data_IF_914632772382
#
_entry.id   IF_914632772382
#
_cell.length_a   1.000
_cell.length_b   1.000
_cell.length_c   1.000
_cell.angle_alpha   90.00
_cell.angle_beta   90.00
_cell.angle_gamma   90.00
#
_symmetry.space_group_name_H-M   'P 1'
#
loop_
_entity.id
_entity.type
_entity.pdbx_description
1 polymer ?
#
# COMPACT_ATOMS: atom_id res chain seq x y z
N UNK A 1 -62.41 -13.58 -34.57
CA UNK A 1 -62.81 -12.38 -35.61
C UNK A 1 -62.35 -10.95 -35.53
N UNK A 2 -61.58 -10.53 -36.24
CA UNK A 2 -61.83 -8.55 -36.62
C UNK A 2 -60.26 -8.61 -35.63
N UNK A 3 -59.21 -8.04 -35.45
CA UNK A 3 -58.88 -6.93 -36.32
C UNK A 3 -59.23 -6.03 -36.73
N UNK A 4 -59.02 -4.91 -36.15
CA UNK A 4 -58.65 -3.31 -36.68
C UNK A 4 -57.86 -2.70 -35.75
N UNK A 5 -57.15 -2.15 -37.39
CA UNK A 5 -55.87 -1.46 -36.88
C UNK A 5 -55.48 -0.19 -37.16
N UNK A 6 -54.10 0.88 -36.48
CA UNK A 6 -53.35 1.67 -36.92
C UNK A 6 -54.13 3.19 -36.94
N UNK A 7 -53.60 4.35 -36.58
CA UNK A 7 -52.25 4.39 -37.53
C UNK A 7 -51.55 4.93 -36.30
N UNK A 8 -49.87 4.84 -36.93
CA UNK A 8 -48.49 5.08 -36.40
C UNK A 8 -48.36 6.76 -36.73
N UNK A 9 -47.90 7.33 -35.46
CA UNK A 9 -47.02 8.38 -35.99
C UNK A 9 -45.52 8.84 -35.60
N UNK A 10 -45.06 9.01 -37.07
CA UNK A 10 -43.62 8.83 -37.13
C UNK A 10 -43.21 9.93 -36.56
N UNK A 11 -42.47 10.01 -35.53
CA UNK A 11 -41.71 11.73 -34.77
C UNK A 11 -40.71 11.20 -35.82
N UNK A 12 -40.11 11.97 -36.98
CA UNK A 12 -38.70 12.44 -37.74
C UNK A 12 -37.83 13.03 -36.61
N UNK A 13 -36.47 12.48 -36.40
CA UNK A 13 -35.67 12.66 -35.66
C UNK A 13 -35.18 13.43 -37.08
N UNK A 14 -34.79 14.99 -36.47
CA UNK A 14 -34.22 15.74 -36.83
C UNK A 14 -32.60 15.94 -36.29
N UNK A 15 -31.41 15.46 -37.80
CA UNK A 15 -29.86 15.10 -37.33
C UNK A 15 -29.90 17.08 -37.28
N UNK A 16 -29.67 17.39 -36.04
CA UNK A 16 -28.93 18.58 -35.42
C UNK A 16 -27.42 18.30 -35.58
N UNK A 17 -26.62 18.89 -36.39
CA UNK A 17 -24.68 18.72 -36.25
C UNK A 17 -25.26 19.56 -35.61
N UNK A 18 -24.07 19.77 -34.16
CA UNK A 18 -23.27 20.69 -33.38
C UNK A 18 -22.44 19.84 -32.72
N UNK A 19 -20.92 20.20 -33.76
CA UNK A 19 -19.94 19.96 -33.47
C UNK A 19 -19.30 20.91 -32.03
N UNK A 20 -19.20 19.96 -30.86
CA UNK A 20 -18.55 20.54 -30.17
C UNK A 20 -17.16 19.91 -29.64
N UNK A 21 -15.93 20.47 -30.06
CA UNK A 21 -14.52 20.13 -29.79
C UNK A 21 -14.28 19.57 -28.32
N UNK A 22 -14.33 18.62 -28.05
CA UNK A 22 -13.76 17.83 -26.94
C UNK A 22 -12.37 17.84 -27.70
N UNK A 23 -11.56 18.92 -27.11
CA UNK A 23 -9.99 19.30 -26.72
C UNK A 23 -9.51 17.40 -25.77
N UNK A 24 -9.18 16.61 -26.26
CA UNK A 24 -8.41 15.32 -26.39
C UNK A 24 -6.99 16.58 -26.15
N UNK A 25 -6.77 16.51 -24.40
CA UNK A 25 -5.18 16.59 -23.81
C UNK A 25 -4.44 15.97 -24.31
N UNK A 26 -3.60 16.61 -25.31
CA UNK A 26 -2.71 15.65 -26.17
C UNK A 26 -1.67 15.74 -25.18
N UNK A 27 -1.77 14.64 -24.38
CA UNK A 27 -0.47 14.19 -23.42
C UNK A 27 1.04 14.29 -24.28
N UNK A 28 1.83 15.34 -24.10
CA UNK A 28 3.09 15.62 -24.99
C UNK A 28 4.06 14.41 -24.13
N UNK A 29 4.44 13.50 -24.44
CA UNK A 29 5.43 12.86 -23.81
C UNK A 29 6.59 13.57 -22.85
N UNK A 30 6.58 13.98 -21.85
CA UNK A 30 7.77 14.66 -21.26
C UNK A 30 9.34 13.27 -21.69
N UNK A 31 10.07 14.28 -22.03
CA UNK A 31 11.54 13.73 -22.58
C UNK A 31 12.41 14.06 -21.02
N UNK A 32 12.46 13.23 -20.21
CA UNK A 32 13.27 13.17 -19.32
C UNK A 32 13.80 11.75 -19.31
N UNK A 33 14.82 12.06 -20.28
CA UNK A 33 16.04 10.86 -20.26
C UNK A 33 15.98 9.90 -18.87
N UNK A 34 15.49 8.54 -19.36
CA UNK A 34 16.40 8.01 -17.99
C UNK A 34 17.52 7.69 -17.51
N UNK A 35 17.88 7.77 -16.41
CA UNK A 35 19.69 8.04 -16.15
C UNK A 35 19.87 6.32 -16.32
N UNK A 36 20.72 6.20 -16.58
CA UNK A 36 21.24 4.59 -16.35
C UNK A 36 21.46 3.66 -15.72
N UNK A 37 20.51 3.98 -14.74
CA UNK A 37 20.25 2.88 -13.75
C UNK A 37 18.94 2.66 -12.89
N UNK A 38 17.75 3.25 -13.97
CA UNK A 38 16.57 3.28 -13.80
C UNK A 38 15.42 3.92 -12.39
N UNK A 39 16.52 5.08 -12.54
CA UNK A 39 15.59 5.78 -11.32
C UNK A 39 14.92 6.71 -11.74
N UNK A 40 13.92 7.37 -11.07
CA UNK A 40 12.80 8.40 -11.71
C UNK A 40 13.83 9.81 -11.74
N UNK A 41 13.71 10.72 -13.18
CA UNK A 41 14.43 12.04 -12.94
C UNK A 41 13.36 12.73 -12.16
N UNK A 42 13.98 13.29 -11.32
CA UNK A 42 13.48 14.56 -9.99
C UNK A 42 12.94 15.16 -11.28
N UNK A 43 11.75 15.66 -10.95
CA UNK A 43 11.29 17.23 -11.84
C UNK A 43 11.85 17.97 -11.31
N UNK A 44 11.94 19.46 -11.82
CA UNK A 44 11.96 20.77 -11.32
C UNK A 44 11.38 21.22 -10.19
N UNK A 45 11.35 21.67 -9.55
CA UNK A 45 10.18 22.30 -8.65
C UNK A 45 8.84 22.70 -8.82
N UNK A 46 9.47 23.25 -10.29
CA UNK A 46 7.98 24.37 -11.14
C UNK A 46 6.73 23.40 -11.36
N UNK A 47 7.83 22.05 -12.07
CA UNK A 47 6.80 21.19 -12.51
C UNK A 47 6.26 20.16 -11.15
N UNK A 48 6.76 20.11 -10.16
CA UNK A 48 6.55 19.10 -9.00
C UNK A 48 5.13 19.96 -8.75
N UNK A 49 5.01 21.58 -8.12
CA UNK A 49 4.43 22.03 -7.77
C UNK A 49 2.92 22.25 -8.28
N UNK A 50 2.83 22.35 -9.69
CA UNK A 50 2.31 22.70 -10.67
C UNK A 50 0.60 22.06 -10.46
N UNK A 51 0.50 21.06 -9.63
CA UNK A 51 -0.97 20.50 -9.23
C UNK A 51 -0.86 19.78 -8.32
N UNK A 52 -0.86 20.04 -7.21
CA UNK A 52 -0.87 19.25 -5.95
C UNK A 52 -1.74 19.53 -4.92
N UNK A 53 -2.02 18.75 -4.15
CA UNK A 53 -3.42 18.71 -3.37
C UNK A 53 -2.83 18.14 -1.94
N UNK A 54 -3.30 18.81 -1.41
CA UNK A 54 -2.81 18.20 0.18
C UNK A 54 -4.53 17.55 1.13
N UNK A 55 -4.85 16.30 1.30
CA UNK A 55 -5.71 15.74 1.67
C UNK A 55 -5.76 15.37 2.97
N UNK A 56 -6.87 15.37 4.19
CA UNK A 56 -7.03 15.12 5.11
C UNK A 56 -8.06 13.99 4.97
N UNK A 57 -7.68 12.72 5.37
CA UNK A 57 -9.06 11.78 5.59
C UNK A 57 -8.99 11.15 6.81
N UNK A 58 -10.52 11.12 6.86
CA UNK A 58 -10.61 10.28 8.87
C UNK A 58 -10.54 9.08 8.36
N UNK A 59 -10.15 8.44 9.46
CA UNK A 59 -10.03 7.17 9.70
C UNK A 59 -11.52 6.02 10.49
N UNK A 60 -11.79 5.05 10.15
CA UNK A 60 -12.57 4.67 10.65
C UNK A 60 -12.88 4.06 12.38
N UNK A 61 -10.78 3.57 12.31
CA UNK A 61 -10.52 3.15 13.59
C UNK A 61 -8.85 3.72 13.69
N UNK A 62 -8.89 3.83 14.61
CA UNK A 62 -7.47 4.58 14.86
C UNK A 62 -6.55 3.10 14.27
N UNK A 63 -5.41 3.35 13.30
CA UNK A 63 -4.39 2.16 12.92
C UNK A 63 -3.10 2.69 13.00
N UNK A 64 -2.26 2.44 13.41
CA UNK A 64 -0.88 3.29 13.68
C UNK A 64 -1.11 4.09 14.32
N UNK A 65 -1.57 4.27 15.80
CA UNK A 65 -1.18 5.92 16.42
C UNK A 65 -2.63 7.08 15.48
N UNK A 66 -3.31 7.12 14.74
CA UNK A 66 -3.48 7.60 14.07
C UNK A 66 -5.14 7.88 13.53
N UNK A 67 -5.57 9.05 13.79
CA UNK A 67 -6.98 9.05 13.26
C UNK A 67 -7.43 9.56 12.38
N UNK A 68 -6.66 10.35 11.66
CA UNK A 68 -6.65 10.89 10.87
C UNK A 68 -5.55 10.81 9.65
N UNK A 69 -5.68 10.26 8.26
CA UNK A 69 -4.03 10.42 7.40
C UNK A 69 -4.27 11.61 6.61
N UNK A 70 -3.56 12.21 6.11
CA UNK A 70 -3.29 13.37 5.33
C UNK A 70 -1.89 12.82 4.38
N UNK A 71 -2.22 12.92 3.08
CA UNK A 71 -1.37 12.73 1.81
C UNK A 71 -1.35 13.74 0.76
N UNK A 72 -0.55 14.07 0.23
CA UNK A 72 -0.07 14.95 -0.39
C UNK A 72 -0.21 14.02 -2.16
N UNK A 73 -1.05 14.41 -2.62
CA UNK A 73 -1.29 13.74 -3.96
C UNK A 73 -0.48 15.01 -4.95
N UNK A 74 0.22 14.45 -5.96
CA UNK A 74 1.17 15.01 -7.11
C UNK A 74 0.46 14.82 -8.42
N UNK A 75 -0.13 15.68 -9.33
CA UNK A 75 -0.22 14.72 -10.78
C UNK A 75 0.75 15.23 -11.79
N UNK A 76 1.29 14.35 -12.28
CA UNK A 76 2.40 14.35 -13.51
C UNK A 76 2.03 14.11 -15.00
N UNK A 77 2.56 14.13 -15.95
CA UNK A 77 2.52 13.66 -17.35
C UNK A 77 2.00 12.32 -17.56
N UNK A 78 2.60 11.36 -16.89
CA UNK A 78 1.75 9.94 -16.62
C UNK A 78 0.53 9.16 -15.37
N UNK A 79 0.23 10.44 -15.05
CA UNK A 79 -0.48 10.16 -13.76
C UNK A 79 -0.65 10.46 -12.78
N UNK A 80 -0.98 9.85 -11.37
CA UNK A 80 -1.13 10.39 -10.34
C UNK A 80 -0.42 9.50 -8.83
N UNK A 81 0.50 10.62 -8.15
CA UNK A 81 1.57 9.81 -7.08
C UNK A 81 0.95 10.24 -5.81
N UNK A 82 1.40 9.95 -4.50
CA UNK A 82 1.09 10.01 -3.77
C UNK A 82 2.24 10.47 -2.74
N UNK A 83 2.57 10.92 -1.92
CA UNK A 83 3.49 11.62 -1.04
C UNK A 83 3.06 11.61 0.21
N UNK A 84 3.49 10.48 0.91
CA UNK A 84 2.42 10.35 1.97
C UNK A 84 3.25 9.57 3.37
N UNK A 85 4.97 10.06 3.41
CA UNK A 85 5.10 9.24 4.51
C UNK A 85 4.32 9.81 6.23
N UNK A 86 4.53 9.09 6.91
CA UNK A 86 3.80 9.29 8.10
C UNK A 86 5.14 10.54 9.01
N UNK A 87 4.42 11.04 10.04
CA UNK A 87 4.62 12.07 10.99
C UNK A 87 6.26 12.08 11.51
N UNK A 88 6.67 10.82 11.72
CA UNK A 88 7.70 10.43 12.64
C UNK A 88 8.76 10.08 11.51
N UNK A 89 8.54 10.16 10.36
CA UNK A 89 10.01 9.98 9.43
C UNK A 89 10.55 11.18 9.26
N UNK A 90 12.13 11.63 9.20
CA UNK A 90 12.64 12.38 9.40
C UNK A 90 12.13 12.92 7.34
N UNK A 91 13.16 14.27 7.20
CA UNK A 91 12.98 14.68 5.26
C UNK A 91 13.81 13.59 4.28
N UNK A 92 14.93 12.70 5.52
CA UNK A 92 15.58 11.21 4.40
C UNK A 92 15.08 10.72 3.94
N UNK A 93 14.40 9.78 5.15
CA UNK A 93 13.45 9.00 5.24
C UNK A 93 12.48 8.99 4.39
N UNK A 94 11.85 9.96 4.46
CA UNK A 94 10.51 10.72 3.44
C UNK A 94 11.19 10.81 1.86
N UNK A 95 12.36 10.75 1.29
CA UNK A 95 12.70 10.99 0.39
C UNK A 95 12.31 10.14 -0.76
N UNK A 96 12.26 8.68 -0.13
CA UNK A 96 11.78 7.57 -0.77
C UNK A 96 10.31 7.62 -1.32
N UNK A 97 9.80 8.22 -0.01
CA UNK A 97 7.71 8.37 -0.20
C UNK A 97 7.62 8.85 -1.73
N UNK A 98 8.73 9.86 -1.66
CA UNK A 98 8.86 11.20 -2.75
C UNK A 98 9.21 10.65 -3.95
N UNK A 99 10.07 9.86 -4.04
CA UNK A 99 10.47 8.95 -5.14
C UNK A 99 9.49 7.79 -5.79
N UNK A 100 8.89 7.59 -4.87
CA UNK A 100 7.60 6.61 -5.39
C UNK A 100 6.71 7.25 -5.80
N UNK A 101 6.23 8.49 -5.37
CA UNK A 101 5.25 9.72 -5.87
C UNK A 101 6.07 10.10 -7.37
N UNK A 102 6.60 10.22 -7.67
CA UNK A 102 7.59 11.07 -8.66
C UNK A 102 7.16 9.84 -10.00
N UNK A 103 7.69 8.63 -9.45
CA UNK A 103 7.60 7.55 -10.15
C UNK A 103 6.25 7.19 -10.47
N UNK A 104 5.33 7.60 -10.29
CA UNK A 104 4.10 6.93 -9.90
C UNK A 104 3.34 8.17 -11.40
N UNK A 105 4.01 9.12 -11.32
CA UNK A 105 3.17 10.55 -11.57
C UNK A 105 4.16 11.07 -12.95
N UNK A 106 5.34 10.79 -12.95
CA UNK A 106 6.39 11.39 -14.12
C UNK A 106 6.81 10.23 -15.02
N UNK A 107 6.79 8.90 -14.65
CA UNK A 107 7.94 7.82 -14.94
C UNK A 107 6.91 6.83 -15.99
N UNK A 108 5.86 6.18 -14.79
CA UNK A 108 4.97 5.20 -14.96
C UNK A 108 5.87 3.69 -14.11
N UNK A 109 5.12 2.81 -14.63
CA UNK A 109 5.21 1.42 -14.01
C UNK A 109 6.04 0.18 -15.18
N UNK A 110 6.51 -0.92 -14.93
CA UNK A 110 6.43 -1.50 -15.78
C UNK A 110 5.30 -2.35 -16.10
N UNK A 111 4.70 -2.95 -17.06
CA UNK A 111 3.50 -4.11 -17.43
C UNK A 111 3.21 -4.94 -16.60
N UNK A 112 2.28 -5.06 -16.24
CA UNK A 112 1.34 -5.80 -15.94
C UNK A 112 1.28 -7.18 -15.99
N UNK A 113 1.85 -8.67 -15.06
CA UNK A 113 1.71 -9.39 -16.21
C UNK A 113 0.44 -10.45 -15.88
N UNK A 114 -0.32 -9.76 -14.48
CA UNK A 114 -1.62 -10.20 -14.37
C UNK A 114 -3.23 -8.87 -14.30
N UNK A 115 -4.02 -9.49 -14.02
CA UNK A 115 -5.33 -8.38 -14.69
C UNK A 115 -5.79 -7.80 -13.18
N UNK A 116 -5.51 -9.17 -12.27
CA UNK A 116 -6.10 -8.59 -10.59
C UNK A 116 -4.93 -9.43 -9.98
N UNK A 117 -4.85 -8.57 -8.97
CA UNK A 117 -4.17 -8.69 -7.59
C UNK A 117 -4.41 -9.25 -6.05
N UNK A 118 -4.39 -10.78 -5.65
CA UNK A 118 -5.43 -11.04 -4.80
C UNK A 118 -4.97 -10.57 -3.22
N UNK A 119 -5.78 -10.22 -2.53
CA UNK A 119 -5.91 -9.33 -1.03
C UNK A 119 -5.91 -9.85 -0.33
N UNK A 120 -5.34 -9.17 1.20
CA UNK A 120 -5.79 -9.80 2.57
C UNK A 120 -6.92 -9.30 3.18
N UNK A 121 -7.49 -9.16 3.96
CA UNK A 121 -8.00 -8.36 5.21
C UNK A 121 -7.23 -7.95 6.37
N UNK A 122 -7.30 -6.89 6.40
CA UNK A 122 -6.40 -6.02 7.51
C UNK A 122 -6.97 -5.78 8.91
N UNK A 123 -6.84 -6.73 9.61
CA UNK A 123 -8.13 -6.57 10.83
C UNK A 123 -7.00 -5.89 12.44
N UNK A 124 -7.42 -4.72 12.02
CA UNK A 124 -7.08 -3.65 13.64
C UNK A 124 -6.65 -4.67 15.08
N UNK A 125 -6.37 -3.74 16.07
CA UNK A 125 -6.75 -4.02 17.55
C UNK A 125 -7.96 -4.17 17.83
N UNK A 126 -9.03 -4.42 17.47
CA UNK A 126 -10.37 -4.33 18.16
C UNK A 126 -10.37 -5.68 18.47
N UNK A 127 -11.69 -5.87 19.63
CA UNK A 127 -12.01 -6.91 20.43
C UNK A 127 -12.53 -7.96 19.38
N UNK A 128 -12.47 -9.15 19.69
CA UNK A 128 -12.75 -10.41 19.15
C UNK A 128 -13.90 -10.31 18.65
N UNK A 129 -14.82 -9.43 19.42
CA UNK A 129 -16.76 -9.44 19.32
C UNK A 129 -16.56 -8.46 17.82
N UNK A 130 -15.90 -7.26 17.34
CA UNK A 130 -15.71 -6.69 16.38
C UNK A 130 -15.14 -7.26 15.11
N UNK A 131 -14.56 -8.82 14.99
CA UNK A 131 -13.68 -9.30 13.97
C UNK A 131 -14.62 -9.20 12.89
N UNK A 132 -16.26 -10.02 13.16
CA UNK A 132 -16.87 -10.15 12.19
C UNK A 132 -17.11 -9.20 11.46
N UNK A 133 -17.71 -7.94 11.91
CA UNK A 133 -17.90 -6.85 11.24
C UNK A 133 -16.74 -6.47 10.30
N UNK A 134 -15.49 -6.56 10.96
CA UNK A 134 -14.26 -6.06 10.18
C UNK A 134 -14.01 -6.71 8.90
N UNK A 135 -13.93 -8.25 9.28
CA UNK A 135 -13.67 -8.92 7.95
C UNK A 135 -15.39 -8.90 6.87
N UNK A 136 -16.26 -8.30 7.44
CA UNK A 136 -17.26 -8.05 6.17
C UNK A 136 -16.96 -6.70 5.33
N UNK A 137 -15.92 -6.20 5.38
CA UNK A 137 -15.40 -5.24 4.73
C UNK A 137 -14.80 -5.50 3.55
N UNK A 138 -13.95 -7.09 3.71
CA UNK A 138 -13.35 -7.34 2.76
C UNK A 138 -13.83 -8.86 2.37
N UNK A 139 -14.92 -8.23 1.23
CA UNK A 139 -16.03 -9.73 0.98
C UNK A 139 -14.92 -10.52 0.12
N UNK A 140 -14.69 -11.86 -0.18
CA UNK A 140 -14.48 -12.88 -1.06
C UNK A 140 -12.61 -12.87 -0.52
N UNK A 141 -11.95 -11.98 0.64
CA UNK A 141 -10.93 -12.21 0.57
C UNK A 141 -10.80 -13.70 1.91
N UNK A 142 -9.98 -14.61 1.65
CA UNK A 142 -9.42 -16.31 2.12
C UNK A 142 -8.53 -15.75 3.19
N UNK A 143 -7.65 -14.73 3.17
CA UNK A 143 -6.65 -14.23 3.98
C UNK A 143 -7.15 -13.28 4.89
N UNK A 144 -6.59 -13.36 6.07
CA UNK A 144 -6.55 -12.12 7.14
C UNK A 144 -5.39 -11.88 8.07
N UNK A 145 -4.91 -10.89 7.88
CA UNK A 145 -3.43 -10.09 8.46
C UNK A 145 -3.81 -9.58 10.12
N UNK A 146 -3.93 -10.15 11.27
CA UNK A 146 -4.12 -9.79 12.48
C UNK A 146 -3.32 -8.76 13.34
N UNK A 147 -3.92 -7.83 13.36
CA UNK A 147 -2.75 -6.66 14.32
C UNK A 147 -3.00 -7.62 15.98
N UNK A 148 -1.93 -7.94 16.03
CA UNK A 148 -1.21 -8.16 17.88
C UNK A 148 -0.41 -6.78 18.28
N UNK A 149 0.13 -7.31 19.54
CA UNK A 149 1.30 -6.50 20.20
C UNK A 149 0.92 -4.93 20.56
N UNK A 150 -0.52 -4.68 20.45
CA UNK A 150 -1.33 -3.33 20.35
C UNK A 150 -0.46 -3.20 22.12
N UNK A 151 0.15 -1.63 22.02
CA UNK A 151 0.28 -1.04 23.35
C UNK A 151 -1.08 -0.76 23.98
N UNK A 152 -1.07 -1.32 25.19
CA UNK A 152 -2.13 -1.01 26.72
C UNK A 152 -2.88 -2.60 25.88
N UNK A 153 -2.99 -3.45 25.05
CA UNK A 153 -3.51 -5.14 24.91
C UNK A 153 -2.39 -5.63 25.84
N UNK A 154 -3.57 -7.05 25.90
CA UNK A 154 -2.48 -8.23 26.38
C UNK A 154 -2.73 -8.97 25.37
N UNK A 155 -1.42 -10.67 25.59
CA UNK A 155 -1.90 -11.60 24.48
C UNK A 155 -2.85 -12.21 25.01
N UNK A 156 -3.58 -12.26 25.67
CA UNK A 156 -4.75 -13.07 25.65
C UNK A 156 -5.91 -12.07 24.79
N UNK A 157 -5.98 -10.71 24.63
CA UNK A 157 -6.82 -10.12 23.77
C UNK A 157 -6.25 -10.59 22.56
N UNK A 158 -4.91 -10.78 22.19
CA UNK A 158 -4.75 -11.43 20.24
C UNK A 158 -5.07 -12.27 20.70
N UNK A 159 -4.66 -13.29 21.54
CA UNK A 159 -4.87 -14.94 20.96
C UNK A 159 -7.03 -14.61 21.05
N UNK A 160 -7.56 -14.17 21.65
CA UNK A 160 -8.86 -14.17 21.48
C UNK A 160 -9.29 -13.72 20.12
N UNK A 161 -8.78 -12.61 19.68
CA UNK A 161 -8.93 -12.00 18.37
C UNK A 161 -8.30 -12.65 17.03
N UNK A 162 -7.26 -13.46 17.33
CA UNK A 162 -6.83 -14.53 16.50
C UNK A 162 -8.24 -15.43 16.20
N UNK A 163 -7.95 -16.43 17.24
CA UNK A 163 -9.19 -17.40 17.71
C UNK A 163 -10.03 -16.92 16.28
N UNK A 164 -11.02 -15.54 16.53
CA UNK A 164 -12.52 -15.66 15.84
C UNK A 164 -11.98 -14.93 14.68
N UNK A 165 -11.02 -14.38 13.75
CA UNK A 165 -10.34 -14.83 12.71
C UNK A 165 -10.26 -15.59 12.14
N UNK A 166 -9.96 -16.75 12.96
CA UNK A 166 -9.23 -18.39 12.33
C UNK A 166 -10.99 -19.12 12.49
N UNK A 167 -11.69 -18.78 13.57
CA UNK A 167 -13.58 -18.93 13.52
C UNK A 167 -14.05 -18.93 12.49
N UNK A 168 -14.05 -17.34 11.90
CA UNK A 168 -15.00 -17.17 10.45
C UNK A 168 -14.51 -17.28 9.38
N UNK A 169 -12.70 -17.45 9.42
CA UNK A 169 -12.44 -18.05 7.49
C UNK A 169 -12.40 -19.41 7.97
N UNK A 170 -12.55 -20.41 8.68
CA UNK A 170 -12.39 -21.41 8.76
C UNK A 170 -11.06 -22.05 8.75
N UNK A 171 -11.06 -23.40 8.50
CA UNK A 171 -9.97 -24.11 8.01
C UNK A 171 -8.89 -23.83 7.02
N UNK A 172 -9.42 -23.69 5.87
CA UNK A 172 -9.01 -23.01 4.70
C UNK A 172 -8.54 -21.84 4.89
N UNK A 173 -8.94 -21.15 5.43
CA UNK A 173 -8.90 -19.37 5.51
C UNK A 173 -7.22 -19.18 5.97
N UNK A 174 -6.42 -18.72 5.51
CA UNK A 174 -4.81 -18.28 5.94
C UNK A 174 -4.73 -16.87 6.80
N UNK A 175 -4.54 -16.98 8.40
CA UNK A 175 -4.26 -15.91 9.11
C UNK A 175 -2.98 -15.80 9.30
N UNK A 176 -2.62 -14.21 9.24
CA UNK A 176 -1.03 -13.83 9.27
C UNK A 176 -1.33 -13.01 10.66
N UNK A 177 0.01 -12.34 11.08
CA UNK A 177 -0.34 -12.14 12.43
C UNK A 177 1.20 -10.42 12.48
N UNK A 178 0.81 -9.22 12.47
CA UNK A 178 1.42 -8.29 12.46
C UNK A 178 1.89 -7.54 14.07
N UNK A 179 2.63 -7.62 14.41
CA UNK A 179 3.37 -7.13 16.03
C UNK A 179 4.28 -5.73 15.65
N UNK A 180 4.72 -5.27 14.20
CA UNK A 180 5.32 -3.84 13.79
C UNK A 180 7.06 -3.84 15.05
N UNK A 181 7.26 -5.07 15.26
CA UNK A 181 8.83 -5.15 16.21
C UNK A 181 8.50 -4.71 17.88
N UNK A 182 7.00 -4.70 18.39
CA UNK A 182 6.55 -4.65 19.28
C UNK A 182 7.20 -5.48 20.44
N UNK A 183 7.38 -6.88 20.56
CA UNK A 183 7.77 -7.76 21.38
C UNK A 183 9.50 -7.85 21.33
N UNK A 184 9.74 -8.34 22.38
CA UNK A 184 11.35 -8.62 22.47
C UNK A 184 11.37 -10.09 22.02
N UNK A 185 12.75 -10.38 22.09
CA UNK A 185 12.25 -11.79 21.24
C UNK A 185 11.95 -13.21 22.37
N UNK A 186 11.79 -12.77 23.51
CA UNK A 186 11.05 -14.15 24.77
C UNK A 186 9.41 -13.62 24.60
N UNK A 187 8.86 -12.39 24.47
CA UNK A 187 7.99 -12.30 24.28
C UNK A 187 7.14 -12.98 23.31
N UNK A 188 8.01 -12.47 21.95
CA UNK A 188 7.66 -13.54 20.83
C UNK A 188 7.77 -15.06 20.12
N UNK A 189 8.50 -15.28 21.05
CA UNK A 189 8.74 -16.94 20.99
C UNK A 189 7.69 -17.38 22.38
N UNK A 190 7.37 -16.82 23.48
CA UNK A 190 6.35 -17.39 24.13
C UNK A 190 4.36 -16.90 23.16
N UNK A 191 4.59 -15.93 22.68
CA UNK A 191 3.48 -15.42 21.60
C UNK A 191 3.25 -16.23 20.99
N UNK A 192 3.93 -16.77 19.90
CA UNK A 192 3.92 -17.44 18.73
C UNK A 192 3.66 -18.84 18.98
N UNK A 193 4.50 -19.33 20.04
CA UNK A 193 4.12 -20.71 20.25
C UNK A 193 2.16 -20.81 20.59
N UNK A 194 2.45 -20.12 21.60
CA UNK A 194 0.53 -19.55 21.59
C UNK A 194 -0.43 -19.69 20.68
N UNK A 195 0.20 -18.82 19.85
CA UNK A 195 -0.94 -19.04 19.02
C UNK A 195 -0.35 -19.84 17.71
N UNK A 196 0.23 -20.85 17.87
CA UNK A 196 0.77 -21.86 17.84
C UNK A 196 -0.70 -23.05 16.61
N UNK A 197 -1.62 -23.22 17.71
CA UNK A 197 -2.85 -23.65 17.35
C UNK A 197 -3.85 -23.16 16.73
N UNK A 198 -3.41 -21.97 15.81
CA UNK A 198 -4.17 -21.43 15.27
C UNK A 198 -3.99 -21.37 13.68
N UNK A 199 -2.49 -22.45 13.32
CA UNK A 199 -2.04 -22.38 12.01
C UNK A 199 -1.79 -21.06 10.98
N UNK A 200 -1.09 -20.42 11.23
CA UNK A 200 -0.27 -18.83 10.91
C UNK A 200 -0.10 -19.38 9.45
N UNK A 201 0.32 -18.40 8.45
CA UNK A 201 0.70 -18.29 7.38
C UNK A 201 2.19 -18.00 7.80
N UNK A 202 2.11 -16.61 8.39
CA UNK A 202 3.34 -16.22 8.96
C UNK A 202 3.29 -15.04 10.00
N UNK A 203 3.95 -14.77 10.71
CA UNK A 203 4.39 -13.96 11.99
C UNK A 203 5.02 -12.76 11.09
N UNK A 204 4.56 -11.20 11.07
CA UNK A 204 5.46 -10.13 10.58
C UNK A 204 5.89 -9.71 11.39
N UNK A 205 7.20 -9.13 11.64
CA UNK A 205 7.68 -8.35 12.13
C UNK A 205 7.68 -8.44 13.53
N UNK A 206 7.71 -9.62 14.30
CA UNK A 206 8.27 -10.39 15.77
C UNK A 206 8.52 -9.02 16.60
N UNK A 207 9.93 -8.57 16.53
CA UNK A 207 10.62 -7.90 16.77
C UNK A 207 11.16 -6.94 15.95
N UNK A 208 11.99 -6.01 16.33
CA UNK A 208 12.36 -4.76 16.02
C UNK A 208 13.45 -4.63 15.39
N UNK A 209 14.53 -5.64 15.81
CA UNK A 209 15.95 -5.74 15.21
C UNK A 209 16.00 -7.14 14.06
N UNK A 210 16.78 -7.21 13.06
CA UNK A 210 17.15 -8.48 12.10
C UNK A 210 17.63 -9.76 13.07
N UNK A 211 19.02 -8.84 14.36
CA UNK A 211 19.09 -9.86 15.05
C UNK A 211 18.33 -10.86 15.63
N UNK A 212 17.03 -10.01 16.37
CA UNK A 212 16.19 -10.83 17.34
C UNK A 212 15.09 -11.34 16.57
N UNK A 213 15.16 -10.98 15.06
CA UNK A 213 13.94 -11.79 14.02
C UNK A 213 14.70 -13.24 13.80
N UNK A 214 15.95 -13.33 13.46
CA UNK A 214 16.93 -14.31 13.81
C UNK A 214 16.62 -15.16 14.87
N UNK A 215 17.28 -14.78 16.06
CA UNK A 215 16.95 -15.59 17.25
C UNK A 215 15.49 -16.16 17.18
N UNK A 216 14.55 -15.39 17.16
CA UNK A 216 13.14 -15.72 16.99
C UNK A 216 13.01 -16.62 16.57
N UNK A 217 13.58 -16.80 15.27
CA UNK A 217 12.71 -17.86 13.75
C UNK A 217 14.34 -19.35 14.28
N UNK A 218 15.03 -19.23 15.07
CA UNK A 218 16.22 -20.48 15.56
C UNK A 218 15.14 -20.77 16.82
N UNK A 219 14.67 -19.78 17.60
CA UNK A 219 14.17 -20.34 18.68
C UNK A 219 13.00 -21.06 18.56
N UNK A 220 12.10 -20.71 17.50
CA UNK A 220 10.71 -21.65 17.00
C UNK A 220 11.25 -22.53 16.69
N UNK A 221 12.31 -22.67 15.41
CA UNK A 221 12.87 -24.24 14.84
C UNK A 221 13.04 -25.15 16.02
N UNK A 222 13.71 -24.66 16.83
CA UNK A 222 14.14 -25.49 18.01
C UNK A 222 13.29 -25.80 18.86
N UNK A 223 12.05 -25.38 19.26
CA UNK A 223 10.82 -25.72 20.03
C UNK A 223 9.86 -26.43 18.86
N UNK A 224 10.29 -26.94 17.46
CA UNK A 224 9.17 -27.44 16.58
C UNK A 224 7.90 -26.79 16.35
N UNK A 225 7.92 -25.07 16.36
CA UNK A 225 6.92 -24.74 16.02
C UNK A 225 7.25 -24.23 14.31
N UNK A 226 6.06 -24.49 13.87
CA UNK A 226 6.51 -24.33 12.03
C UNK A 226 6.02 -22.65 11.36
N UNK A 227 6.14 -21.72 12.33
CA UNK A 227 5.74 -20.59 11.86
C UNK A 227 6.38 -19.92 11.23
N UNK A 228 6.46 -19.28 10.15
CA UNK A 228 7.60 -18.32 9.23
C UNK A 228 7.53 -17.08 9.77
N UNK A 229 9.00 -16.30 9.39
CA UNK A 229 8.74 -15.08 9.86
C UNK A 229 8.66 -14.08 8.98
N UNK A 230 8.18 -13.17 8.43
CA UNK A 230 7.99 -11.80 7.31
C UNK A 230 8.85 -10.66 8.15
N UNK A 231 9.48 -10.27 7.72
CA UNK A 231 9.97 -8.72 7.85
C UNK A 231 9.44 -7.74 7.21
N UNK A 232 9.09 -6.56 7.44
CA UNK A 232 8.72 -5.54 7.36
C UNK A 232 9.21 -4.30 7.27
N UNK A 233 9.44 -3.32 8.55
CA UNK A 233 10.75 -2.69 9.18
C UNK A 233 11.99 -2.84 9.02
N UNK A 234 12.22 -4.11 9.14
CA UNK A 234 13.81 -4.48 8.87
C UNK A 234 14.16 -4.73 7.37
N UNK A 235 13.25 -4.87 6.32
CA UNK A 235 13.57 -4.41 5.24
C UNK A 235 13.55 -2.93 4.52
N UNK A 236 12.36 -2.11 4.85
CA UNK A 236 12.02 -0.74 4.62
C UNK A 236 12.80 0.44 5.19
N UNK A 237 13.56 0.20 6.17
CA UNK A 237 14.19 1.28 6.59
C UNK A 237 15.94 0.51 7.51
N UNK A 238 16.56 -0.42 6.12
CA UNK A 238 17.60 -0.98 5.85
C UNK A 238 17.95 0.17 4.88
N UNK A 239 19.32 0.42 5.37
CA UNK A 239 20.32 0.76 4.02
C UNK A 239 20.50 -0.50 3.14
N UNK A 240 20.88 -1.61 3.87
CA UNK A 240 20.71 -3.11 2.92
C UNK A 240 19.16 -3.66 2.87
N UNK A 241 18.58 -3.67 2.39
CA UNK A 241 17.38 -4.52 2.40
C UNK A 241 17.94 -6.29 2.35
N UNK A 242 18.82 -6.52 1.53
CA UNK A 242 19.53 -7.62 1.24
C UNK A 242 19.88 -8.66 2.45
N UNK A 243 20.50 -7.34 3.78
CA UNK A 243 20.98 -7.85 4.83
C UNK A 243 20.13 -8.92 5.88
N UNK A 244 18.52 -8.66 5.26
CA UNK A 244 17.54 -9.55 6.24
C UNK A 244 17.62 -11.11 5.50
N UNK A 245 18.10 -11.25 4.33
CA UNK A 245 18.12 -12.43 3.75
C UNK A 245 19.36 -13.29 3.74
N UNK A 246 20.89 -12.73 3.85
CA UNK A 246 21.89 -12.88 4.42
C UNK A 246 22.06 -13.24 5.79
N UNK A 247 21.23 -12.79 6.85
CA UNK A 247 21.40 -13.10 7.97
C UNK A 247 20.81 -14.10 8.62
N UNK A 248 19.43 -14.86 7.21
CA UNK A 248 18.62 -16.12 7.60
C UNK A 248 17.34 -15.49 8.84
N UNK A 249 17.06 -13.84 8.65
CA UNK A 249 16.52 -13.52 9.93
C UNK A 249 14.73 -13.88 9.20
N UNK A 250 14.71 -14.09 8.31
CA UNK A 250 13.31 -13.86 7.81
C UNK A 250 12.93 -15.13 6.50
N UNK A 251 11.64 -15.72 6.25
CA UNK A 251 11.34 -16.38 5.37
C UNK A 251 10.68 -15.82 4.56
N UNK A 252 10.06 -14.70 4.62
CA UNK A 252 9.18 -13.79 4.03
C UNK A 252 9.66 -12.64 4.21
N UNK A 253 9.71 -11.40 2.78
CA UNK A 253 9.79 -10.49 2.59
C UNK A 253 8.72 -9.40 2.29
N UNK A 254 8.37 -8.45 3.30
CA UNK A 254 7.54 -7.49 2.95
C UNK A 254 7.71 -6.35 2.46
N UNK A 255 6.99 -5.81 1.19
CA UNK A 255 7.63 -5.09 0.27
C UNK A 255 6.55 -4.14 0.44
N UNK A 256 6.91 -2.65 0.47
CA UNK A 256 6.15 -1.37 0.32
C UNK A 256 6.50 -0.46 -0.41
N UNK A 257 5.73 0.05 -1.61
CA UNK A 257 6.20 1.12 -2.63
C UNK A 257 6.67 2.10 -2.35
N UNK A 258 6.18 2.69 -1.06
CA UNK A 258 6.16 4.53 -1.29
C UNK A 258 7.49 4.01 -0.37
N UNK A 259 7.58 3.39 0.80
CA UNK A 259 8.94 3.42 2.06
C UNK A 259 10.45 2.75 1.24
N UNK A 260 9.94 2.25 -0.15
CA UNK A 260 11.62 1.56 -0.83
C UNK A 260 11.47 2.44 -1.91
N UNK A 261 11.28 3.45 -1.97
CA UNK A 261 11.35 4.23 -3.38
C UNK A 261 10.60 3.98 -4.98
N UNK A 262 9.91 3.43 -4.59
CA UNK A 262 9.01 3.34 -5.79
C UNK A 262 9.27 1.60 -6.60
N UNK A 263 8.05 1.23 -7.28
CA UNK A 263 7.62 -0.19 -7.96
C UNK A 263 9.33 -0.60 -8.65
N UNK A 264 10.10 0.00 -9.41
CA UNK A 264 11.57 -0.17 -10.40
C UNK A 264 12.02 -0.48 -8.87
N UNK A 265 12.73 0.23 -7.24
CA UNK A 265 13.36 -0.22 -6.56
C UNK A 265 12.90 -1.46 -5.68
N UNK A 266 11.85 -1.43 -5.28
CA UNK A 266 10.99 -2.46 -4.90
C UNK A 266 11.10 -3.89 -6.00
N UNK A 267 11.04 -4.31 -7.07
CA UNK A 267 11.32 -5.18 -8.14
C UNK A 267 12.33 -5.46 -7.59
N UNK A 268 13.51 -4.53 -7.73
CA UNK A 268 14.77 -4.74 -7.38
C UNK A 268 15.33 -5.69 -6.71
N UNK A 269 14.45 -5.58 -5.46
CA UNK A 269 14.77 -5.71 -4.14
C UNK A 269 14.20 -7.13 -4.28
N UNK A 270 13.48 -7.39 -4.60
CA UNK A 270 12.28 -8.79 -5.22
C UNK A 270 12.71 -9.48 -5.77
N UNK A 271 13.70 -9.15 -6.92
CA UNK A 271 14.77 -10.28 -8.14
C UNK A 271 15.98 -10.20 -7.16
N UNK A 272 16.73 -9.44 -5.82
CA UNK A 272 17.50 -9.68 -5.80
C UNK A 272 17.82 -10.58 -4.49
N UNK A 273 16.77 -10.40 -3.69
CA UNK A 273 16.66 -11.11 -2.34
C UNK A 273 16.72 -12.56 -1.97
N UNK A 274 16.34 -13.06 -2.79
CA UNK A 274 16.01 -14.99 -2.71
C UNK A 274 14.87 -15.48 -1.88
N UNK A 275 14.62 -14.46 -1.66
CA UNK A 275 13.08 -14.57 -0.57
C UNK A 275 11.94 -14.59 -1.51
N UNK A 276 10.62 -15.42 -0.87
CA UNK A 276 9.35 -14.54 -1.00
C UNK A 276 9.09 -13.52 -0.91
N UNK A 277 8.34 -12.65 -1.65
CA UNK A 277 8.06 -11.60 -1.29
C UNK A 277 6.29 -11.58 -1.11
N UNK A 278 5.53 -10.66 -0.27
CA UNK A 278 4.66 -10.29 -0.27
C UNK A 278 4.25 -8.59 -0.19
N UNK A 279 3.61 -7.82 -1.26
CA UNK A 279 3.17 -6.82 -1.25
C UNK A 279 2.11 -6.00 -0.02
N UNK A 280 2.69 -5.07 0.35
CA UNK A 280 1.67 -4.52 1.35
C UNK A 280 1.46 -3.09 0.80
N UNK A 281 0.37 -2.31 1.36
CA UNK A 281 0.38 -1.04 1.56
C UNK A 281 1.12 0.09 2.49
N UNK A 282 0.99 1.09 3.14
CA UNK A 282 1.73 1.94 3.98
C UNK A 282 1.09 2.77 4.62
N UNK A 283 -0.81 2.28 4.32
CA UNK A 283 -1.79 3.04 4.46
C UNK A 283 -2.21 4.22 4.08
N UNK A 284 -2.12 3.67 2.51
CA UNK A 284 -2.08 4.46 1.04
C UNK A 284 -3.76 5.04 0.89
N UNK A 285 -3.97 5.90 0.65
CA UNK A 285 -5.36 6.48 -0.37
C UNK A 285 -5.25 5.48 -1.80
N UNK A 286 -6.71 5.48 -2.37
CA UNK A 286 -6.26 5.06 -3.70
C UNK A 286 -5.40 5.17 -4.60
N UNK A 287 -4.58 6.11 -4.59
CA UNK A 287 -3.49 6.64 -5.46
C UNK A 287 -2.66 6.17 -5.15
N UNK A 288 -2.01 6.01 -3.73
CA UNK A 288 -0.41 4.86 -3.37
C UNK A 288 -0.99 3.64 -3.38
N UNK A 289 -2.09 3.20 -2.92
CA UNK A 289 -1.91 1.58 -3.30
C UNK A 289 -2.35 0.73 -4.39
N UNK A 290 -2.58 2.14 -5.72
CA UNK A 290 -2.25 1.68 -6.79
C UNK A 290 -1.18 1.26 -7.68
N UNK A 291 0.08 1.95 -7.10
CA UNK A 291 1.47 1.68 -6.96
C UNK A 291 1.54 0.57 -6.56
N UNK A 292 1.06 -0.05 -4.89
CA UNK A 292 1.29 -1.22 -4.80
C UNK A 292 0.89 -2.06 -5.48
N UNK A 293 -0.46 -2.17 -6.11
CA UNK A 293 -1.00 -3.20 -7.01
C UNK A 293 0.03 -3.18 -8.37
N UNK A 294 0.18 -2.30 -8.82
CA UNK A 294 1.39 -1.96 -10.03
C UNK A 294 2.55 -2.90 -9.62
N UNK A 295 3.10 -2.90 -8.60
CA UNK A 295 4.37 -3.80 -8.21
C UNK A 295 4.01 -5.19 -8.29
N UNK A 296 2.64 -5.67 -7.59
CA UNK A 296 2.19 -6.57 -7.32
C UNK A 296 1.82 -7.54 -8.87
N UNK A 297 1.25 -6.44 -9.43
CA UNK A 297 1.31 -6.68 -10.91
C UNK A 297 2.40 -7.01 -11.69
N UNK A 298 2.84 -6.99 -11.57
CA UNK A 298 4.64 -6.81 -12.30
C UNK A 298 5.37 -7.94 -12.10
N UNK A 299 5.50 -8.37 -10.43
CA UNK A 299 5.91 -9.66 -10.03
C UNK A 299 5.65 -11.15 -10.97
N UNK A 300 7.02 -11.91 -10.74
CA UNK A 300 6.55 -12.91 -11.64
C UNK A 300 5.52 -13.84 -10.88
N UNK A 301 6.04 -14.28 -9.29
CA UNK A 301 5.05 -15.18 -8.91
C UNK A 301 4.43 -14.33 -7.31
N UNK A 302 2.94 -14.28 -7.21
CA UNK A 302 2.98 -14.02 -5.92
C UNK A 302 1.98 -15.16 -5.05
N UNK A 303 2.73 -15.44 -4.71
CA UNK A 303 2.03 -16.37 -3.25
C UNK A 303 0.95 -16.46 -2.43
N UNK A 304 1.57 -15.25 -1.95
CA UNK A 304 0.67 -14.68 -0.98
C UNK A 304 -0.57 -13.49 -1.62
N UNK A 305 -1.25 -13.42 -1.04
CA UNK A 305 -2.30 -12.45 -1.16
C UNK A 305 -1.52 -11.03 -0.82
N UNK A 306 -1.95 -9.88 -0.89
CA UNK A 306 -1.39 -8.42 -0.73
C UNK A 306 -1.98 -7.53 0.23
N UNK A 307 -0.91 -7.09 1.07
CA UNK A 307 -1.51 -6.20 2.36
C UNK A 307 -2.33 -5.05 1.11
N UNK A 308 -3.07 -4.86 0.73
CA UNK A 308 -3.47 -3.50 -0.72
C UNK A 308 -5.13 -3.29 -0.71
N UNK A 309 -5.78 -4.02 0.70
CA UNK A 309 -7.08 -3.62 0.54
C UNK A 309 -7.30 -2.85 1.72
N UNK A 310 -6.25 -1.57 2.04
CA UNK A 310 -6.18 -1.07 3.70
C UNK A 310 -7.66 0.53 3.01
N UNK A 311 -7.71 0.67 1.81
CA UNK A 311 -8.58 1.70 1.75
C UNK A 311 -9.77 1.47 2.43
N UNK A 312 -10.44 -0.06 2.78
CA UNK A 312 -11.23 -0.16 3.95
C UNK A 312 -11.17 0.79 5.09
N UNK A 313 -9.90 0.77 5.46
CA UNK A 313 -9.53 1.48 6.90
C UNK A 313 -10.07 2.99 6.83
N UNK A 314 -10.35 3.89 5.62
CA UNK A 314 -10.63 5.11 5.24
C UNK A 314 -12.28 5.29 5.67
N UNK A 315 -12.19 6.96 5.72
CA UNK A 315 -13.84 6.83 6.37
C UNK A 315 -14.17 7.68 4.77
N UNK A 316 -13.40 7.85 4.11
CA UNK A 316 -13.64 8.54 2.79
C UNK A 316 -12.27 8.48 1.55
N UNK A 317 -12.50 8.69 0.58
CA UNK A 317 -11.02 8.32 -0.37
C UNK A 317 -11.39 9.40 -1.13
N UNK A 318 -10.21 10.03 -2.49
CA UNK A 318 -9.91 10.87 -2.64
C UNK A 318 -10.90 10.40 -4.51
N UNK A 319 -11.39 9.45 -4.66
CA UNK A 319 -11.54 8.61 -5.70
C UNK A 319 -12.93 8.02 -5.67
N UNK A 320 -14.02 8.23 -7.34
CA UNK A 320 -15.48 7.62 -7.05
C UNK A 320 -15.24 6.39 -6.75
N UNK A 321 -14.59 5.46 -7.08
CA UNK A 321 -14.20 4.04 -7.04
C UNK A 321 -13.40 3.93 -6.42
N UNK A 322 -13.47 3.80 -4.69
CA UNK A 322 -12.38 3.13 -4.34
C UNK A 322 -11.66 1.89 -4.23
N UNK A 323 -10.33 1.55 -4.17
CA UNK A 323 -9.46 0.48 -4.36
C UNK A 323 -10.34 -0.53 -3.25
N UNK A 324 -11.37 -0.97 -3.70
CA UNK A 324 -11.56 -1.82 -2.69
C UNK A 324 -11.56 -3.38 -2.83
N UNK A 325 -11.79 -4.37 -2.37
CA UNK A 325 -11.62 -6.19 -2.61
C UNK A 325 -12.65 -5.91 -3.04
N UNK A 326 -13.02 -7.14 -4.34
CA UNK A 326 -13.93 -7.63 -5.03
C UNK A 326 -13.90 -9.09 -4.93
N UNK A 327 -14.40 -9.97 -4.80
CA UNK A 327 -13.95 -11.21 -4.29
C UNK A 327 -12.49 -11.75 -3.96
N UNK A 328 -12.40 -10.87 -3.21
CA UNK A 328 -10.78 -11.17 -2.60
C UNK A 328 -9.60 -10.77 -3.29
N UNK A 329 -9.91 -9.94 -4.53
CA UNK A 329 -9.31 -9.45 -5.44
C UNK A 329 -9.56 -7.75 -5.73
N UNK A 330 -8.14 -7.15 -6.16
CA UNK A 330 -8.18 -5.70 -7.03
C UNK A 330 -8.04 -5.58 -8.39
N UNK A 331 -8.78 -5.07 -9.39
CA UNK A 331 -8.27 -4.98 -10.50
C UNK A 331 -7.30 -3.76 -10.63
N UNK A 332 -6.27 -4.38 -11.59
CA UNK A 332 -5.20 -3.72 -11.77
C UNK A 332 -6.18 -2.64 -13.40
N UNK A 333 -5.82 -1.34 -12.64
CA UNK A 333 -6.47 -0.06 -13.94
C UNK A 333 -5.63 1.47 -13.65
N UNK A 334 -6.39 2.52 -13.85
CA UNK A 334 -6.06 3.47 -13.66
C UNK A 334 -6.81 3.76 -12.64
N UNK A 335 -6.38 4.79 -11.91
CA UNK A 335 -7.10 5.59 -10.95
C UNK A 335 -6.72 7.08 -10.81
N UNK A 336 -7.96 7.72 -10.89
CA UNK A 336 -7.91 9.07 -11.15
C UNK A 336 -8.99 10.07 -10.07
N UNK A 337 -8.32 10.65 -9.40
CA UNK A 337 -8.95 11.56 -8.26
C UNK A 337 -10.11 12.39 -8.96
N UNK A 338 -11.54 12.45 -8.18
CA UNK A 338 -12.43 13.31 -8.24
C UNK A 338 -12.00 14.27 -8.02
N UNK A 339 -12.44 15.54 -8.86
CA UNK A 339 -12.55 17.07 -8.06
C UNK A 339 -13.32 17.23 -7.24
N UNK A 340 -14.19 17.26 -6.85
CA UNK A 340 -15.46 17.09 -5.70
C UNK A 340 -14.62 16.64 -4.42
N UNK A 341 -14.33 15.25 -4.44
CA UNK A 341 -13.94 14.49 -3.64
C UNK A 341 -12.72 15.50 -3.12
N UNK A 342 -12.05 15.39 -4.23
CA UNK A 342 -10.47 16.46 -3.54
C UNK A 342 -10.35 17.20 -3.02
N UNK A 343 -11.40 18.66 -3.26
CA UNK A 343 -12.01 19.48 -3.25
C UNK A 343 -12.53 19.11 -1.01
N UNK A 344 -13.73 18.21 -1.22
CA UNK A 344 -13.47 18.07 0.08
C UNK A 344 -13.32 17.16 1.17
N UNK A 345 -12.20 16.59 0.73
CA UNK A 345 -10.62 15.76 1.40
C UNK A 345 -10.08 17.15 1.62
N UNK A 346 -10.14 18.24 1.12
CA UNK A 346 -8.91 19.41 1.05
C UNK A 346 -8.31 19.98 2.28
N UNK A 347 -6.67 19.21 3.03
CA UNK A 347 -7.07 19.42 4.36
C UNK A 347 -6.67 21.24 4.92
N UNK A 348 -6.65 21.52 5.68
CA UNK A 348 -6.41 23.01 6.34
C UNK A 348 -5.39 23.89 5.90
N UNK A 349 -5.47 25.00 5.69
CA UNK A 349 -4.48 25.92 5.32
C UNK A 349 -3.23 25.67 6.03
N UNK A 350 -3.23 25.06 7.24
CA UNK A 350 -1.80 25.46 7.72
C UNK A 350 -1.08 24.15 7.95
N UNK A 351 -2.10 22.71 8.00
CA UNK A 351 -1.20 21.63 7.05
C UNK A 351 -1.13 21.57 6.00
N UNK A 352 -1.82 21.69 4.74
CA UNK A 352 -1.35 22.55 3.16
C UNK A 352 0.22 22.77 3.22
N UNK A 353 0.35 23.76 4.25
CA UNK A 353 1.20 24.77 4.48
C UNK A 353 2.94 24.07 4.73
N UNK A 354 2.46 23.15 5.66
CA UNK A 354 3.33 21.88 6.36
C UNK A 354 3.50 21.08 5.41
N UNK A 355 2.78 20.64 4.33
CA UNK A 355 2.88 19.21 3.86
C UNK A 355 4.16 20.16 2.41
N UNK A 356 3.75 21.32 1.85
CA UNK A 356 4.37 21.63 0.65
C UNK A 356 6.10 22.44 1.37
N UNK A 357 6.21 22.92 1.96
CA UNK A 357 7.15 22.85 3.18
C UNK A 357 8.53 21.53 3.27
N UNK A 358 7.68 20.51 3.52
CA UNK A 358 7.98 19.19 3.61
C UNK A 358 8.43 18.76 2.39
N UNK A 359 7.94 18.95 0.91
CA UNK A 359 7.87 18.75 0.18
C UNK A 359 9.35 19.38 -0.77
N UNK A 360 9.05 20.40 -0.18
CA UNK A 360 10.09 21.48 -0.96
C UNK A 360 11.60 20.82 -0.39
N UNK A 361 11.66 20.59 1.39
CA UNK A 361 12.68 20.03 1.70
C UNK A 361 13.13 18.53 1.07
N UNK A 362 12.34 17.81 1.15
CA UNK A 362 12.74 16.35 0.38
C UNK A 362 13.14 16.46 -0.55
N UNK A 363 12.49 17.52 -1.78
CA UNK A 363 12.81 17.51 -3.24
C UNK A 363 14.33 18.11 -3.06
N UNK A 364 14.40 19.18 -2.16
CA UNK A 364 15.83 19.64 -2.37
C UNK A 364 17.25 18.42 -1.84
N UNK A 365 16.65 17.29 -1.04
CA UNK A 365 17.59 16.41 -0.58
C UNK A 365 18.03 15.39 -2.10
N UNK A 366 17.02 15.15 -2.39
CA UNK A 366 16.66 14.03 -4.10
C UNK A 366 17.57 14.58 -5.15
N UNK A 367 17.33 16.66 -4.76
CA UNK A 367 18.05 17.30 -5.96
C UNK A 367 19.47 17.13 -5.97
N UNK A 368 19.80 16.98 -4.68
CA UNK A 368 21.12 17.21 -4.18
C UNK A 368 21.72 15.80 -4.26
N UNK A 369 21.16 14.64 -4.12
CA UNK A 369 21.36 13.10 -4.28
C UNK A 369 22.09 13.17 -5.91
N UNK A 370 21.22 13.81 -6.99
CA UNK A 370 21.24 13.49 -8.11
C UNK A 370 22.13 14.30 -9.06
N UNK A 371 23.10 15.37 -8.03
CA UNK A 371 23.90 15.96 -8.50
C UNK A 371 25.56 15.33 -8.00
N UNK A 372 25.65 15.09 -7.14
CA UNK A 372 26.59 14.25 -6.64
C UNK A 372 26.94 12.66 -7.15
N UNK A 373 26.31 12.39 -8.00
CA UNK A 373 26.67 10.96 -9.07
C UNK A 373 27.43 11.13 -10.40
N UNK A 374 27.61 12.65 -10.62
CA UNK A 374 28.80 13.08 -11.68
C UNK A 374 29.72 13.20 -11.39
N UNK A 375 30.58 12.72 -10.91
CA UNK A 375 32.30 13.07 -11.39
C UNK A 375 32.50 14.67 -12.17
N UNK A 376 33.97 14.84 -11.75
CA UNK A 376 33.93 16.33 -12.59
C UNK A 376 34.30 15.72 -13.80
#
# INVERSE_FOLDING_TARGET
MSWKSKPSTRCHCEASNSSETSRRAILRPYRGRPDRGGQPVVPDWDALVDDVHVVSLPMRVPFRGVRTREALLLRGPVGWGEFAPFLEYDDTEATRWLSAAIEAAFTGWPAARRAAVPVNATVPAVSAREVADVLARFPGCTTAKVKVAQAGQTLFDDLARVAEVRSVLGRRGRVRVDANGAWSVEQALNALQSLAPYDLEYAEQPCATVAELAAVRAGLARAGVPILIAADESVRKADDPARVALAGAADILVVKVAPLGGVAPALSIAATCGLPVVVSSALDTSIGIRAGIAMAAALPDLPYACGLGTASLLGADVVRAPLLPVAGAIEVGSVIPDPELLAAATANAGRRRWWLERLRRCHAVLTAAATTDFPP
#
